data_IF_776551467953
#
_entry.id   IF_776551467953
#
_cell.length_a   1.000
_cell.length_b   1.000
_cell.length_c   1.000
_cell.angle_alpha   90.00
_cell.angle_beta   90.00
_cell.angle_gamma   90.00
#
_symmetry.space_group_name_H-M   'P 1'
#
loop_
_entity.id
_entity.type
_entity.pdbx_description
1 polymer ?
#
# COMPACT_ATOMS: atom_id res chain seq x y z
N UNK A 1 -16.79 14.75 9.26
CA UNK A 1 -15.96 13.25 7.75
C UNK A 1 -15.25 12.59 9.07
N UNK A 2 -15.38 11.27 8.94
CA UNK A 2 -14.50 10.53 9.29
C UNK A 2 -12.64 10.46 8.97
N UNK A 3 -12.36 10.23 9.98
CA UNK A 3 -10.59 10.72 10.10
C UNK A 3 -9.95 9.48 8.76
N UNK A 4 -9.52 9.52 8.51
CA UNK A 4 -8.65 8.08 7.42
C UNK A 4 -8.25 6.70 8.56
N UNK A 5 -8.48 6.06 8.21
CA UNK A 5 -8.18 5.09 8.92
C UNK A 5 -6.76 4.47 8.76
N UNK A 6 -5.44 4.47 9.61
CA UNK A 6 -4.30 3.69 9.47
C UNK A 6 -4.45 2.26 9.83
N UNK A 7 -4.07 1.79 9.56
CA UNK A 7 -3.75 0.52 9.48
C UNK A 7 -2.46 0.07 9.92
N UNK A 8 -2.03 -0.56 11.25
CA UNK A 8 -0.85 -0.93 11.82
C UNK A 8 -0.85 -2.59 12.04
N UNK A 9 -0.12 -3.15 11.39
CA UNK A 9 0.63 -4.90 11.37
C UNK A 9 1.88 -4.98 12.04
N UNK A 10 2.53 -5.76 12.66
CA UNK A 10 3.97 -5.94 13.49
C UNK A 10 3.84 -7.56 12.83
N UNK A 11 5.14 -7.50 12.40
CA UNK A 11 5.64 -8.89 12.14
C UNK A 11 7.46 -9.18 12.58
N UNK A 12 7.46 -10.59 12.93
CA UNK A 12 8.97 -10.69 13.19
C UNK A 12 9.25 -11.57 12.07
N UNK A 13 10.23 -11.01 12.08
CA UNK A 13 12.15 -11.53 10.57
C UNK A 13 12.01 -12.53 10.87
N UNK A 14 11.49 -13.62 10.56
CA UNK A 14 11.77 -15.25 11.09
C UNK A 14 13.31 -15.64 9.96
N UNK A 15 13.62 -16.48 10.54
CA UNK A 15 15.49 -17.46 9.21
C UNK A 15 14.30 -17.68 8.15
N UNK A 16 12.61 -18.06 8.24
CA UNK A 16 12.36 -18.48 7.07
C UNK A 16 12.02 -17.48 5.68
N UNK A 17 12.07 -16.33 6.58
CA UNK A 17 11.61 -15.00 5.85
C UNK A 17 13.11 -14.37 4.81
N UNK A 18 13.94 -15.21 5.25
CA UNK A 18 15.49 -14.41 5.16
C UNK A 18 16.20 -14.92 4.00
N UNK A 19 17.36 -13.71 3.40
CA UNK A 19 18.06 -14.58 2.64
C UNK A 19 19.13 -15.02 3.28
N UNK A 20 20.53 -15.71 2.34
CA UNK A 20 21.61 -16.28 3.06
C UNK A 20 22.51 -15.44 3.43
N UNK A 21 22.21 -13.87 3.33
CA UNK A 21 23.08 -12.56 4.46
C UNK A 21 22.36 -12.46 5.78
N UNK A 22 21.13 -13.38 6.39
CA UNK A 22 20.59 -13.22 7.77
C UNK A 22 19.98 -11.96 7.41
N UNK A 23 19.52 -11.41 6.47
CA UNK A 23 18.55 -10.17 6.71
C UNK A 23 17.47 -10.40 5.61
N UNK A 24 15.80 -9.67 6.01
CA UNK A 24 14.46 -9.85 4.96
C UNK A 24 14.91 -10.27 3.79
N UNK A 25 14.54 -10.65 3.07
CA UNK A 25 14.32 -11.35 2.21
C UNK A 25 13.82 -10.65 0.90
N UNK A 26 13.56 -10.27 -0.19
CA UNK A 26 12.97 -9.29 -0.97
C UNK A 26 11.72 -9.80 -1.28
N UNK A 27 11.34 -11.10 -1.33
CA UNK A 27 9.87 -11.04 -1.58
C UNK A 27 9.05 -11.50 -0.77
N UNK A 28 9.80 -11.82 0.72
CA UNK A 28 9.19 -12.04 2.06
C UNK A 28 8.74 -10.49 2.40
N UNK A 29 9.19 -9.35 1.91
CA UNK A 29 9.31 -7.83 2.07
C UNK A 29 8.09 -6.93 1.57
N UNK A 30 8.06 -8.09 -0.06
CA UNK A 30 7.11 -7.58 -1.23
C UNK A 30 5.40 -8.10 -0.48
N UNK A 31 5.75 -9.69 -0.16
CA UNK A 31 4.60 -10.30 0.26
C UNK A 31 3.58 -9.66 2.02
N UNK A 32 4.93 -8.88 2.65
CA UNK A 32 4.03 -8.21 3.96
C UNK A 32 4.12 -6.94 3.13
N UNK A 33 4.51 -6.11 2.00
CA UNK A 33 4.13 -4.65 1.80
C UNK A 33 2.57 -5.15 1.54
N UNK A 34 2.34 -6.20 0.67
CA UNK A 34 1.18 -6.46 -0.34
C UNK A 34 0.11 -6.58 0.62
N UNK A 35 0.41 -7.39 1.91
CA UNK A 35 -0.37 -7.66 2.99
C UNK A 35 -1.16 -6.31 3.69
N UNK A 36 0.25 -5.69 3.80
CA UNK A 36 -0.31 -4.42 4.66
C UNK A 36 -0.94 -3.89 3.95
N UNK A 37 -0.58 -3.71 2.60
CA UNK A 37 -1.31 -2.65 1.82
C UNK A 37 -2.98 -2.79 1.65
N UNK A 38 -3.11 -4.24 1.54
CA UNK A 38 -4.67 -4.77 1.17
C UNK A 38 -5.22 -4.87 2.58
N UNK A 39 -5.10 -5.14 3.59
CA UNK A 39 -5.33 -4.65 4.92
C UNK A 39 -6.11 -3.19 5.07
N UNK A 40 -4.84 -1.92 4.50
CA UNK A 40 -5.09 -1.25 4.92
C UNK A 40 -6.17 -0.38 3.93
N UNK A 41 -6.15 -0.97 2.56
CA UNK A 41 -7.40 -0.82 1.66
C UNK A 41 -9.00 -1.22 2.39
N UNK A 42 -8.31 -2.44 2.10
CA UNK A 42 -9.70 -3.12 2.84
C UNK A 42 -10.36 -2.46 4.03
N UNK A 43 -9.60 -2.15 4.98
CA UNK A 43 -10.32 -1.03 5.95
C UNK A 43 -10.56 0.29 5.58
N UNK A 44 -9.85 0.65 4.74
CA UNK A 44 -10.59 2.31 4.13
C UNK A 44 -11.46 2.39 3.43
N UNK A 45 -11.56 1.44 2.30
CA UNK A 45 -13.10 1.53 1.66
C UNK A 45 -14.33 0.63 2.41
N UNK A 46 -13.99 -0.95 3.22
CA UNK A 46 -14.89 -1.22 3.88
C UNK A 46 -14.69 -2.92 3.51
N UNK A 47 -15.25 -3.67 4.49
CA UNK A 47 -14.51 -5.09 4.82
C UNK A 47 -15.67 -6.13 3.84
N UNK A 48 -16.36 -5.27 3.31
CA UNK A 48 -17.29 -5.98 2.09
C UNK A 48 -16.77 -5.55 0.90
N UNK A 49 -15.83 -4.70 0.47
CA UNK A 49 -15.41 -4.25 -0.72
C UNK A 49 -14.14 -5.77 -1.15
N UNK A 50 -14.57 -5.85 -2.48
CA UNK A 50 -13.90 -6.71 -3.78
C UNK A 50 -12.83 -5.92 -4.18
N UNK A 51 -11.92 -5.74 -4.00
CA UNK A 51 -10.99 -4.91 -4.41
C UNK A 51 -9.55 -5.64 -4.49
N UNK A 52 -8.77 -5.29 -6.20
CA UNK A 52 -8.08 -6.01 -6.54
C UNK A 52 -6.67 -5.51 -6.93
N UNK A 53 -5.43 -5.87 -6.29
CA UNK A 53 -4.44 -5.04 -6.66
C UNK A 53 -4.43 -4.86 -8.18
N UNK A 54 -3.90 -3.31 -8.91
CA UNK A 54 -3.56 -3.10 -10.19
C UNK A 54 -2.21 -2.91 -10.78
N UNK A 55 -2.01 -2.13 -9.35
CA UNK A 55 -0.52 -1.98 -9.61
C UNK A 55 0.68 -1.61 -8.27
N UNK A 56 1.73 -1.63 -8.88
CA UNK A 56 2.59 -1.31 -7.52
C UNK A 56 3.55 0.11 -8.40
N UNK A 57 2.93 0.89 -7.56
CA UNK A 57 3.43 2.49 -8.17
C UNK A 57 4.74 2.71 -7.88
N UNK A 58 5.10 1.87 -6.67
CA UNK A 58 6.65 2.06 -6.34
C UNK A 58 7.04 1.44 -5.01
N UNK A 59 8.38 1.06 -5.35
CA UNK A 59 8.69 -0.02 -3.87
C UNK A 59 10.08 0.63 -3.54
N UNK A 60 10.54 1.09 -2.19
CA UNK A 60 11.61 1.41 -1.99
C UNK A 60 11.85 0.89 -0.69
N UNK A 61 13.02 -0.33 -1.16
CA UNK A 61 14.31 -0.50 -0.01
C UNK A 61 14.95 0.18 0.52
N UNK A 62 15.08 0.72 1.92
CA UNK A 62 15.82 1.66 2.15
C UNK A 62 17.14 1.07 3.00
N UNK A 63 16.86 0.56 4.10
CA UNK A 63 17.68 -0.14 4.82
C UNK A 63 17.27 -1.63 5.26
N UNK A 64 18.54 -2.77 4.75
CA UNK A 64 18.28 -4.16 5.72
C UNK A 64 17.85 -4.32 6.84
N UNK A 65 16.78 -5.24 7.00
CA UNK A 65 16.14 -5.51 8.30
C UNK A 65 16.97 -7.42 8.45
N UNK A 66 17.27 -7.36 9.70
CA UNK A 66 18.11 -8.27 10.23
C UNK A 66 17.02 -9.49 11.29
N UNK A 67 17.66 -10.83 10.59
CA UNK A 67 16.77 -11.97 11.45
C UNK A 67 16.27 -11.36 12.84
N UNK A 68 15.20 -11.80 13.50
CA UNK A 68 15.19 -11.58 14.71
C UNK A 68 14.15 -9.87 14.89
N UNK A 69 14.29 -9.40 14.16
CA UNK A 69 14.30 -7.79 14.38
C UNK A 69 12.18 -7.51 14.41
N UNK A 70 11.78 -6.95 14.98
CA UNK A 70 10.16 -7.47 15.12
C UNK A 70 9.81 -5.89 14.53
N UNK A 71 9.25 -5.57 13.27
CA UNK A 71 8.91 -4.67 12.62
C UNK A 71 7.66 -4.34 12.21
N UNK A 72 7.35 -2.94 12.33
CA UNK A 72 6.00 -2.67 12.28
C UNK A 72 5.51 -1.80 10.91
N UNK A 73 4.58 -2.43 9.75
CA UNK A 73 3.77 -1.73 8.71
C UNK A 73 2.77 -1.20 9.11
N UNK A 74 2.84 0.17 8.60
CA UNK A 74 1.69 1.16 8.62
C UNK A 74 1.10 1.33 7.89
N UNK A 75 -0.01 1.57 6.34
CA UNK A 75 -0.86 1.64 5.85
C UNK A 75 -1.88 2.60 5.86
N UNK A 76 -2.51 3.47 4.69
CA UNK A 76 -3.48 4.07 4.52
C UNK A 76 -4.12 4.30 3.52
N UNK A 77 -5.27 4.74 3.56
CA UNK A 77 -5.67 5.44 1.76
C UNK A 77 -4.95 6.49 1.65
N UNK A 78 -4.40 7.04 0.65
CA UNK A 78 -3.62 7.99 0.00
C UNK A 78 -4.09 9.19 -0.96
N UNK A 79 -4.81 8.27 -1.70
CA UNK A 79 -5.48 9.17 -2.81
C UNK A 79 -7.34 8.02 -3.23
N UNK A 80 -8.14 8.98 -3.43
CA UNK A 80 -9.17 8.10 -3.95
C UNK A 80 -9.78 8.38 -5.11
N UNK A 81 -10.25 7.77 -6.12
CA UNK A 81 -10.72 8.15 -7.66
C UNK A 81 -11.81 6.92 -7.59
N UNK A 82 -12.56 7.27 -8.60
CA UNK A 82 -13.81 6.91 -8.90
C UNK A 82 -13.88 5.00 -8.41
N UNK A 83 -13.06 4.72 -9.22
CA UNK A 83 -13.57 3.18 -8.73
C UNK A 83 -12.24 2.81 -8.26
N UNK A 84 -11.06 3.61 -7.76
CA UNK A 84 -10.18 2.90 -7.54
C UNK A 84 -9.60 3.81 -6.42
N UNK A 85 -8.59 3.10 -5.44
CA UNK A 85 -7.59 3.79 -4.55
C UNK A 85 -6.26 3.95 -4.54
N UNK A 86 -5.13 4.60 -4.12
CA UNK A 86 -3.77 4.52 -3.88
C UNK A 86 -3.77 4.62 -2.56
N UNK A 87 -3.17 3.21 -1.94
CA UNK A 87 -2.44 2.79 -0.82
C UNK A 87 -0.64 2.99 -0.28
N UNK A 88 -0.83 3.93 0.54
CA UNK A 88 0.69 4.21 1.28
C UNK A 88 1.20 3.13 1.99
N UNK A 89 2.03 2.35 2.03
CA UNK A 89 2.60 1.43 3.17
C UNK A 89 4.40 1.84 3.61
N UNK A 90 4.50 1.79 4.73
CA UNK A 90 6.12 2.77 5.28
C UNK A 90 5.95 1.49 6.58
N UNK A 91 6.90 1.02 6.45
CA UNK A 91 8.03 -0.41 7.11
C UNK A 91 8.43 0.73 8.40
N UNK A 92 8.25 0.63 9.78
CA UNK A 92 8.93 1.59 10.50
C UNK A 92 9.57 0.65 11.22
N UNK A 93 10.90 0.35 11.89
CA UNK A 93 11.87 -0.12 12.65
C UNK A 93 10.92 0.16 14.08
N UNK A 94 10.87 -0.93 15.28
CA UNK A 94 9.90 -0.52 16.41
C UNK A 94 10.78 0.56 17.84
N UNK A 95 12.19 0.78 17.43
CA UNK A 95 13.26 1.73 17.84
C UNK A 95 12.69 2.86 17.52
N UNK A 96 12.72 3.82 18.48
CA UNK A 96 12.67 5.20 18.48
C UNK A 96 13.43 6.05 17.56
N UNK A 97 13.15 6.90 16.91
CA UNK A 97 13.87 7.78 16.11
C UNK A 97 14.23 7.31 14.54
N UNK A 98 14.38 6.08 14.37
CA UNK A 98 14.75 5.66 13.41
C UNK A 98 13.81 5.73 11.50
N UNK A 99 14.46 5.84 10.81
CA UNK A 99 14.24 6.08 9.45
C UNK A 99 13.31 5.12 8.90
N UNK A 100 12.12 5.01 8.12
CA UNK A 100 11.59 3.91 7.30
C UNK A 100 12.46 2.88 6.43
N UNK A 101 12.30 1.48 7.12
CA UNK A 101 13.03 0.76 6.08
C UNK A 101 13.30 0.24 4.80
N UNK A 102 11.19 0.43 4.85
CA UNK A 102 11.03 0.20 2.93
C UNK A 102 9.61 1.46 3.10
N UNK A 103 9.35 1.63 1.98
CA UNK A 103 8.30 2.16 2.04
C UNK A 103 7.66 1.97 0.26
N UNK A 104 6.19 2.53 0.16
CA UNK A 104 5.71 1.64 -1.42
C UNK A 104 4.40 2.33 -1.44
N UNK A 105 3.56 2.47 -2.40
CA UNK A 105 2.73 2.73 -3.22
C UNK A 105 2.02 1.69 -4.01
N UNK A 106 0.53 1.42 -4.16
CA UNK A 106 0.05 0.09 -4.39
C UNK A 106 -1.28 0.91 -4.69
N UNK A 107 -1.96 0.45 -6.02
CA UNK A 107 -2.88 0.84 -6.61
C UNK A 107 -4.00 -0.57 -6.37
N UNK A 108 -5.38 -0.28 -6.24
CA UNK A 108 -6.21 -1.49 -6.52
C UNK A 108 -7.51 -0.46 -6.91
N UNK A 109 -8.47 -1.42 -7.24
CA UNK A 109 -9.52 -0.95 -8.20
C UNK A 109 -10.55 -1.84 -7.51
N UNK A 110 -11.66 -0.89 -7.21
CA UNK A 110 -12.93 -2.32 -6.49
C UNK A 110 -13.57 -2.85 -7.62
N UNK A 111 -13.99 -4.21 -7.51
CA UNK A 111 -14.56 -4.84 -8.92
C UNK A 111 -15.88 -5.42 -8.27
N UNK A 112 -16.42 -5.91 -9.59
CA UNK A 112 -18.00 -6.63 -9.21
C UNK A 112 -17.50 -8.19 -9.49
N UNK A 113 -18.42 -9.12 -9.18
CA UNK A 113 -18.71 -10.88 -9.30
C UNK A 113 -17.82 -11.11 -10.09
N UNK A 114 -17.84 -10.44 -11.56
CA UNK A 114 -17.65 -10.25 -13.13
C UNK A 114 -15.79 -10.16 -13.30
N UNK A 115 -15.70 -8.94 -12.00
CA UNK A 115 -13.57 -8.54 -11.76
C UNK A 115 -14.07 -7.11 -12.81
N UNK A 116 -15.43 -6.23 -12.95
CA UNK A 116 -15.26 -5.25 -13.48
C UNK A 116 -15.25 -4.10 -12.89
N UNK A 117 -14.78 -2.96 -13.11
CA UNK A 117 -14.55 -1.99 -12.24
C UNK A 117 -15.93 -1.05 -11.78
N UNK A 118 -16.31 -1.51 -10.37
CA UNK A 118 -17.33 -0.36 -9.60
C UNK A 118 -16.96 0.72 -8.88
N UNK A 119 -18.18 1.69 -8.83
CA UNK A 119 -17.85 2.53 -7.82
C UNK A 119 -17.18 2.43 -6.25
N UNK A 120 -16.37 3.05 -6.17
CA UNK A 120 -15.94 2.97 -4.52
C UNK A 120 -17.27 3.77 -3.23
N UNK A 121 -17.70 3.04 -2.60
CA UNK A 121 -19.00 3.48 -1.76
C UNK A 121 -18.48 5.12 -1.00
N UNK A 122 -19.67 5.23 -0.56
CA UNK A 122 -19.19 6.92 -0.46
C UNK A 122 -18.50 7.08 1.03
N UNK A 123 -17.74 8.14 1.29
CA UNK A 123 -17.26 8.01 2.96
C UNK A 123 -15.28 7.59 2.62
N UNK A 124 -15.29 7.25 1.49
CA UNK A 124 -13.81 6.67 1.81
C UNK A 124 -13.12 8.00 1.94
N UNK A 125 -11.78 8.54 2.99
CA UNK A 125 -11.58 8.93 3.17
C UNK A 125 -9.91 9.11 3.22
N UNK A 126 -9.08 9.71 2.49
CA UNK A 126 -7.80 9.49 2.11
C UNK A 126 -6.74 10.75 2.83
N UNK A 127 -5.67 10.31 3.67
CA UNK A 127 -4.78 10.97 4.31
C UNK A 127 -4.55 12.19 4.38
N UNK A 128 -4.52 13.12 5.23
CA UNK A 128 -4.11 14.46 5.37
C UNK A 128 -3.03 14.59 4.77
N UNK A 129 -2.98 15.85 3.52
CA UNK A 129 -1.56 15.72 3.23
C UNK A 129 -0.29 16.25 4.00
N UNK A 130 -0.37 17.11 5.57
CA UNK A 130 0.35 17.74 6.43
C UNK A 130 0.55 16.56 7.51
N UNK A 131 0.41 14.96 7.03
CA UNK A 131 0.58 13.98 7.62
C UNK A 131 2.14 13.86 7.15
N UNK A 132 2.99 14.13 8.34
CA UNK A 132 4.61 13.61 8.01
C UNK A 132 4.72 12.44 7.35
N UNK A 133 4.56 11.77 8.62
CA UNK A 133 4.60 9.81 8.00
C UNK A 133 4.38 9.86 6.49
N UNK A 134 3.48 10.43 5.85
CA UNK A 134 2.74 10.38 4.52
C UNK A 134 2.65 11.14 3.39
N UNK A 135 3.94 12.64 3.92
CA UNK A 135 4.03 13.08 2.77
C UNK A 135 5.25 13.03 1.50
N UNK A 136 5.77 12.43 2.22
CA UNK A 136 7.07 12.07 0.70
C UNK A 136 6.21 10.62 -0.34
N UNK A 137 5.35 10.04 0.18
CA UNK A 137 4.41 9.46 -0.16
C UNK A 137 3.30 10.09 -1.09
N UNK A 138 3.05 10.89 -0.50
CA UNK A 138 2.10 11.86 -1.43
C UNK A 138 2.62 12.37 -2.55
N UNK A 139 3.88 13.11 -2.13
CA UNK A 139 4.99 14.26 -2.90
C UNK A 139 5.10 13.30 -4.51
N UNK A 140 5.76 11.49 -4.24
CA UNK A 140 5.60 10.71 -5.31
C UNK A 140 4.64 10.51 -6.08
N UNK A 141 3.28 10.18 -5.30
CA UNK A 141 2.17 9.86 -6.63
C UNK A 141 1.44 10.96 -6.92
N UNK A 142 2.00 12.49 -6.90
CA UNK A 142 1.60 13.47 -7.18
C UNK A 142 2.46 13.30 -8.36
N UNK A 143 3.86 13.58 -8.62
CA UNK A 143 4.83 13.18 -9.87
C UNK A 143 3.90 12.02 -10.56
N UNK A 144 3.88 10.94 -9.97
CA UNK A 144 3.52 10.32 -11.23
C UNK A 144 1.59 10.50 -11.92
N UNK A 145 1.23 10.91 -11.42
CA UNK A 145 -0.26 11.36 -11.85
C UNK A 145 -0.02 12.78 -13.22
N UNK A 146 1.49 13.77 -12.95
CA UNK A 146 1.65 14.70 -13.95
C UNK A 146 2.03 13.53 -15.13
N UNK A 147 2.46 12.34 -15.18
CA UNK A 147 3.10 11.55 -16.33
C UNK A 147 1.97 11.08 -17.25
N UNK A 148 0.78 11.55 -17.08
CA UNK A 148 -0.55 10.68 -17.64
C UNK A 148 -0.65 9.12 -17.33
N UNK A 149 -0.17 8.74 -16.67
CA UNK A 149 -0.12 7.44 -16.07
C UNK A 149 -1.38 7.11 -16.18
N UNK A 150 -2.31 7.87 -15.33
CA UNK A 150 -4.05 7.50 -15.05
C UNK A 150 -4.92 7.24 -15.92
N UNK A 151 -4.43 7.87 -17.43
CA UNK A 151 -5.80 7.51 -18.11
C UNK A 151 -6.25 6.24 -18.63
N UNK A 152 -4.90 5.24 -18.50
CA UNK A 152 -4.64 4.18 -19.12
C UNK A 152 -5.67 3.28 -18.19
N UNK A 153 -6.02 3.50 -17.29
CA UNK A 153 -6.68 2.22 -16.05
C UNK A 153 -7.99 1.80 -16.67
N UNK A 154 -8.39 2.64 -17.19
CA UNK A 154 -9.74 2.70 -16.89
C UNK A 154 -10.35 1.85 -18.55
N UNK A 155 -9.80 1.67 -19.50
CA UNK A 155 -10.13 1.00 -20.80
C UNK A 155 -9.28 0.06 -21.16
N UNK A 156 -8.63 -0.53 -20.30
CA UNK A 156 -8.14 -2.10 -20.33
C UNK A 156 -9.01 -3.09 -19.77
N UNK A 157 -10.01 -3.34 -20.22
CA UNK A 157 -11.09 -4.49 -20.11
C UNK A 157 -10.27 -5.73 -19.83
N UNK A 158 -10.39 -6.47 -18.58
CA UNK A 158 -10.08 -7.91 -19.25
C UNK A 158 -10.51 -8.31 -20.05
N UNK A 159 -10.08 -8.69 -21.07
CA UNK A 159 -10.52 -9.71 -22.00
C UNK A 159 -10.28 -10.90 -21.59
N UNK A 160 -11.32 -11.80 -21.48
CA UNK A 160 -11.02 -13.30 -21.11
C UNK A 160 -10.73 -13.82 -22.01
N UNK A 161 -9.74 -14.73 -22.08
CA UNK A 161 -9.65 -16.11 -22.60
C UNK A 161 -10.01 -16.79 -21.83
#
# INVERSE_FOLDING_TARGET
MSEPIETTTHRLVLPADANHYGTLYAGSLLKYALEGAYAAATRGVGLEANLMLRRVLGLECRRSVPVGSLVELRGTVLQVRQCHIVVGVVGMPLEANDLPWMDGLFGFVQVDAKGLPVDLPAGVTAADERHALWQPLMKRLAKTSTRGATADWIGAGFGGG
#
